data_IF_336198056171
#
_entry.id   IF_336198056171
#
_cell.length_a   1.000
_cell.length_b   1.000
_cell.length_c   1.000
_cell.angle_alpha   90.00
_cell.angle_beta   90.00
_cell.angle_gamma   90.00
#
_symmetry.space_group_name_H-M   'P 1'
#
loop_
_entity.id
_entity.type
_entity.pdbx_description
1 polymer ?
#
# COMPACT_ATOMS: atom_id res chain seq x y z
N UNK A 1 -71.14 -35.10 -41.94
CA UNK A 1 -69.42 -35.27 -41.31
C UNK A 1 -68.77 -34.70 -41.74
N UNK A 2 -68.52 -33.23 -41.35
CA UNK A 2 -67.65 -32.65 -42.21
C UNK A 2 -67.09 -30.71 -40.88
N UNK A 3 -67.38 -31.15 -39.62
CA UNK A 3 -67.04 -29.90 -38.88
C UNK A 3 -66.24 -30.11 -38.04
N UNK A 4 -65.65 -31.46 -38.11
CA UNK A 4 -64.36 -31.47 -36.34
C UNK A 4 -63.11 -31.18 -37.17
N UNK A 5 -62.77 -30.79 -38.35
CA UNK A 5 -61.69 -30.48 -38.88
C UNK A 5 -60.99 -29.63 -38.62
N UNK A 6 -62.02 -28.52 -39.07
CA UNK A 6 -61.51 -26.88 -38.91
C UNK A 6 -60.98 -26.45 -37.70
N UNK A 7 -61.33 -26.73 -36.69
CA UNK A 7 -61.15 -25.84 -35.19
C UNK A 7 -59.65 -26.90 -34.18
N UNK A 8 -59.41 -27.83 -35.13
CA UNK A 8 -57.85 -28.34 -34.42
C UNK A 8 -57.31 -27.85 -35.23
N UNK A 9 -57.25 -27.37 -36.67
CA UNK A 9 -55.93 -26.72 -37.50
C UNK A 9 -55.74 -25.54 -36.67
N UNK A 10 -56.56 -24.70 -36.47
CA UNK A 10 -56.42 -22.92 -36.13
C UNK A 10 -56.06 -23.11 -34.93
N UNK A 11 -56.39 -24.54 -33.49
CA UNK A 11 -55.49 -24.35 -32.59
C UNK A 11 -53.83 -24.67 -32.64
N UNK A 12 -53.53 -25.19 -33.57
CA UNK A 12 -51.91 -25.72 -34.01
C UNK A 12 -51.46 -24.12 -34.27
N UNK A 13 -52.24 -23.64 -35.24
CA UNK A 13 -51.33 -22.67 -35.90
C UNK A 13 -50.94 -21.58 -34.92
N UNK A 14 -52.20 -21.44 -33.69
CA UNK A 14 -52.14 -20.38 -32.91
C UNK A 14 -51.04 -20.88 -31.92
N UNK A 15 -51.02 -21.76 -31.60
CA UNK A 15 -49.31 -22.69 -30.87
C UNK A 15 -48.47 -21.99 -30.89
N UNK A 16 -47.99 -22.49 -32.91
CA UNK A 16 -46.22 -22.85 -33.24
C UNK A 16 -45.94 -21.10 -33.41
N UNK A 17 -47.34 -20.08 -33.44
CA UNK A 17 -46.54 -18.68 -33.34
C UNK A 17 -46.21 -18.06 -32.25
N UNK A 18 -46.96 -18.54 -31.11
CA UNK A 18 -46.25 -18.06 -29.75
C UNK A 18 -45.39 -18.67 -29.14
N UNK A 19 -44.31 -19.95 -29.64
CA UNK A 19 -43.80 -20.58 -29.05
C UNK A 19 -42.79 -20.07 -29.91
N UNK A 20 -42.49 -19.56 -31.05
CA UNK A 20 -41.50 -18.82 -31.82
C UNK A 20 -41.16 -17.35 -31.54
N UNK A 21 -42.71 -16.67 -30.44
CA UNK A 21 -42.25 -15.26 -30.10
C UNK A 21 -41.57 -15.88 -29.40
N UNK A 22 -41.89 -16.38 -28.14
CA UNK A 22 -41.13 -16.63 -26.95
C UNK A 22 -39.75 -17.24 -26.92
N UNK A 23 -39.21 -17.75 -28.08
CA UNK A 23 -37.91 -18.32 -28.38
C UNK A 23 -37.04 -17.14 -28.47
N UNK A 24 -37.70 -16.15 -29.58
CA UNK A 24 -37.45 -14.94 -30.16
C UNK A 24 -36.77 -13.99 -28.76
N UNK A 25 -38.07 -13.79 -28.24
CA UNK A 25 -37.77 -12.86 -27.20
C UNK A 25 -36.65 -13.35 -25.73
N UNK A 26 -36.50 -14.77 -25.85
CA UNK A 26 -35.18 -15.71 -24.92
C UNK A 26 -34.10 -15.01 -25.66
N UNK A 27 -33.97 -15.39 -26.75
CA UNK A 27 -32.53 -15.06 -27.14
C UNK A 27 -32.13 -13.43 -27.50
N UNK A 28 -33.06 -12.83 -27.71
CA UNK A 28 -33.11 -10.91 -27.57
C UNK A 28 -32.88 -10.97 -26.08
N UNK A 29 -33.40 -11.38 -24.88
CA UNK A 29 -33.01 -10.86 -23.45
C UNK A 29 -31.88 -11.52 -23.19
N UNK A 30 -31.26 -12.66 -23.21
CA UNK A 30 -30.07 -13.49 -23.62
C UNK A 30 -29.16 -12.47 -24.12
N UNK A 31 -29.10 -11.85 -25.24
CA UNK A 31 -28.17 -11.69 -26.16
C UNK A 31 -28.43 -9.51 -25.49
N UNK A 32 -28.99 -9.54 -25.28
CA UNK A 32 -29.24 -7.79 -24.00
C UNK A 32 -28.29 -8.20 -22.69
N UNK A 33 -28.34 -9.35 -22.29
CA UNK A 33 -27.29 -9.16 -21.06
C UNK A 33 -26.35 -9.52 -21.19
N UNK A 34 -25.87 -10.18 -22.06
CA UNK A 34 -24.60 -10.45 -22.59
C UNK A 34 -24.03 -9.49 -23.28
N UNK A 35 -25.01 -8.25 -24.40
CA UNK A 35 -24.14 -7.51 -24.17
C UNK A 35 -24.48 -6.23 -23.53
N UNK A 36 -24.87 -6.04 -22.32
CA UNK A 36 -24.76 -5.43 -20.98
C UNK A 36 -23.76 -5.88 -19.91
N UNK A 37 -23.49 -7.02 -20.33
CA UNK A 37 -22.16 -7.31 -19.77
C UNK A 37 -20.72 -7.30 -20.30
N UNK A 38 -21.06 -7.06 -21.59
CA UNK A 38 -19.89 -6.43 -22.27
C UNK A 38 -19.74 -4.71 -21.84
N UNK A 39 -20.48 -4.10 -21.45
CA UNK A 39 -20.47 -2.35 -21.23
C UNK A 39 -20.35 -1.83 -20.12
N UNK A 40 -20.51 -3.14 -19.36
CA UNK A 40 -19.69 -2.62 -17.74
C UNK A 40 -18.94 -3.69 -17.45
N UNK A 41 -17.54 -3.44 -17.48
CA UNK A 41 -16.56 -4.53 -17.21
C UNK A 41 -16.48 -4.17 -15.83
N UNK A 42 -16.42 -5.82 -15.66
CA UNK A 42 -16.20 -6.00 -13.92
C UNK A 42 -15.04 -5.36 -14.01
N UNK A 43 -14.38 -4.68 -13.28
CA UNK A 43 -13.36 -4.48 -12.99
C UNK A 43 -12.84 -5.26 -11.47
N UNK A 44 -12.91 -6.27 -11.66
CA UNK A 44 -11.82 -7.18 -10.51
C UNK A 44 -11.09 -6.16 -9.86
N UNK A 45 -10.94 -5.37 -8.88
CA UNK A 45 -9.78 -4.63 -8.35
C UNK A 45 -9.05 -6.04 -8.15
N UNK A 46 -7.77 -6.62 -9.50
CA UNK A 46 -6.53 -6.81 -9.27
C UNK A 46 -5.72 -7.01 -8.03
N UNK A 47 -5.21 -7.73 -7.77
CA UNK A 47 -4.34 -7.41 -6.37
C UNK A 47 -3.24 -6.23 -6.98
N UNK A 48 -3.02 -5.52 -6.23
CA UNK A 48 -2.59 -3.85 -6.98
C UNK A 48 -0.87 -4.12 -7.69
N UNK A 49 -0.94 -3.73 -8.98
CA UNK A 49 0.33 -4.26 -9.56
C UNK A 49 1.75 -3.47 -8.89
N UNK A 50 3.07 -4.68 -8.78
CA UNK A 50 4.02 -4.54 -7.79
C UNK A 50 4.39 -3.79 -9.42
N UNK A 51 4.77 -2.58 -9.14
CA UNK A 51 5.89 -1.48 -9.63
C UNK A 51 7.30 -1.67 -9.75
N UNK A 52 8.12 -1.80 -10.95
CA UNK A 52 9.59 -1.52 -10.80
C UNK A 52 10.12 -0.49 -11.42
N UNK A 53 10.78 0.62 -11.65
CA UNK A 53 11.76 1.28 -12.02
C UNK A 53 12.67 1.41 -11.82
N UNK A 54 13.75 1.82 -13.11
CA UNK A 54 15.11 1.52 -12.78
C UNK A 54 15.93 3.24 -12.59
N UNK A 55 16.55 3.74 -12.16
CA UNK A 55 17.52 4.93 -12.50
C UNK A 55 18.50 4.82 -12.22
N UNK A 56 19.33 4.89 -13.23
CA UNK A 56 21.15 4.35 -13.43
C UNK A 56 21.36 5.96 -14.20
N UNK A 57 21.32 6.77 -14.51
CA UNK A 57 21.01 8.55 -14.75
C UNK A 57 20.54 9.22 -14.10
N UNK A 58 20.89 10.57 -13.97
CA UNK A 58 19.91 12.07 -14.02
C UNK A 58 20.14 12.35 -12.53
N UNK A 59 19.78 13.22 -11.83
CA UNK A 59 19.88 13.82 -10.50
C UNK A 59 18.28 14.03 -9.51
N UNK A 60 17.19 13.95 -10.50
CA UNK A 60 15.61 14.30 -9.94
C UNK A 60 14.75 13.09 -10.12
N UNK A 61 13.87 12.89 -9.73
CA UNK A 61 12.64 11.74 -9.89
C UNK A 61 11.61 12.56 -8.93
N UNK A 62 10.05 11.89 -9.75
CA UNK A 62 8.76 12.44 -9.14
C UNK A 62 8.35 11.32 -8.82
N UNK A 63 7.69 11.06 -7.24
CA UNK A 63 7.49 10.18 -6.63
C UNK A 63 6.29 9.42 -7.32
N UNK A 64 5.82 8.35 -8.37
CA UNK A 64 4.42 8.02 -8.57
C UNK A 64 3.17 8.48 -7.58
N UNK A 65 2.15 9.02 -8.30
CA UNK A 65 0.89 9.13 -7.35
C UNK A 65 0.14 8.46 -7.09
N UNK A 66 0.62 6.91 -7.09
CA UNK A 66 0.18 5.75 -6.40
C UNK A 66 0.84 5.15 -5.88
N UNK A 67 2.50 5.79 -5.34
CA UNK A 67 3.08 5.24 -4.11
C UNK A 67 2.68 4.86 -2.53
N UNK A 68 3.22 3.70 -2.22
CA UNK A 68 2.46 3.01 -1.37
C UNK A 68 3.62 3.21 -0.25
N UNK A 69 4.11 4.12 0.65
CA UNK A 69 5.09 3.93 1.71
C UNK A 69 4.71 2.82 2.65
N UNK A 70 3.66 1.98 2.67
CA UNK A 70 4.03 0.65 3.30
C UNK A 70 4.11 -0.45 2.50
N UNK A 71 4.22 -0.40 1.30
CA UNK A 71 5.14 -2.07 0.72
C UNK A 71 5.48 -1.11 -0.47
N UNK A 72 6.75 -0.78 0.09
CA UNK A 72 7.84 -0.47 -1.16
C UNK A 72 9.34 -0.89 -0.58
N UNK A 73 10.18 -1.07 -1.88
CA UNK A 73 11.63 -0.86 -1.19
C UNK A 73 11.99 0.38 -1.97
N UNK A 74 13.16 0.58 -1.60
CA UNK A 74 14.48 1.40 -3.06
C UNK A 74 15.77 0.67 -2.26
N UNK A 75 16.43 0.29 -3.66
CA UNK A 75 17.45 -0.57 -3.42
C UNK A 75 18.71 0.41 -4.29
N UNK A 76 19.98 0.18 -3.71
CA UNK A 76 20.71 1.09 -4.39
C UNK A 76 22.29 0.31 -4.74
N UNK A 77 23.19 0.57 -5.66
CA UNK A 77 24.40 0.06 -5.77
C UNK A 77 25.50 1.15 -5.69
N UNK A 78 25.96 1.45 -5.26
CA UNK A 78 27.18 2.11 -5.44
C UNK A 78 28.57 2.06 -6.45
N UNK A 79 29.30 3.50 -7.34
CA UNK A 79 29.64 3.07 -8.14
C UNK A 79 31.40 2.04 -8.34
N UNK A 80 31.51 1.13 -9.07
CA UNK A 80 33.02 0.73 -8.74
C UNK A 80 33.86 1.25 -9.10
N UNK A 81 35.39 1.16 -8.52
CA UNK A 81 36.30 1.89 -8.16
C UNK A 81 37.06 1.42 -9.78
N UNK A 82 38.28 2.37 -10.13
CA UNK A 82 38.89 1.77 -11.20
C UNK A 82 40.50 1.43 -10.87
N UNK A 83 40.58 0.29 -11.62
CA UNK A 83 42.25 -0.16 -11.48
C UNK A 83 43.03 0.63 -11.80
N UNK A 84 44.49 0.49 -11.46
CA UNK A 84 45.48 1.15 -11.01
C UNK A 84 46.03 1.32 -12.64
N UNK A 85 47.14 1.68 -12.62
CA UNK A 85 48.04 2.15 -13.54
C UNK A 85 49.51 1.67 -13.13
N UNK A 86 50.50 1.48 -13.66
CA UNK A 86 51.67 1.36 -13.06
C UNK A 86 52.48 2.26 -12.88
N UNK A 87 53.65 2.21 -11.53
CA UNK A 87 54.45 2.72 -11.15
C UNK A 87 56.07 2.22 -11.29
N UNK A 88 55.75 0.59 -11.95
CA UNK A 88 57.24 -0.32 -11.51
C UNK A 88 56.91 -1.07 -13.03
N UNK A 89 55.65 -1.89 -12.44
CA UNK A 89 55.30 -3.15 -13.31
C UNK A 89 53.67 -2.70 -12.93
N UNK A 90 53.00 -4.17 -13.38
CA UNK A 90 51.25 -4.26 -13.86
C UNK A 90 50.73 -3.43 -12.08
N UNK A 91 49.15 -3.29 -12.00
CA UNK A 91 48.98 -2.42 -11.34
C UNK A 91 47.66 -3.20 -10.67
N UNK A 92 47.00 -3.17 -9.52
CA UNK A 92 46.28 -3.73 -8.79
C UNK A 92 44.86 -2.94 -9.27
N UNK A 93 43.40 -4.58 -9.02
CA UNK A 93 42.19 -4.25 -9.24
C UNK A 93 41.78 -3.08 -8.17
N UNK A 94 40.54 -2.37 -8.76
CA UNK A 94 39.91 -1.80 -8.15
C UNK A 94 38.67 -2.46 -7.70
N UNK A 95 37.91 -1.62 -6.40
CA UNK A 95 37.11 -2.48 -5.36
C UNK A 95 35.91 -2.16 -6.27
N UNK A 96 35.10 -2.97 -5.96
CA UNK A 96 33.51 -2.88 -6.17
C UNK A 96 32.75 -2.15 -5.78
N UNK A 97 31.31 -1.77 -6.13
CA UNK A 97 30.54 -0.94 -5.43
C UNK A 97 30.00 -1.47 -4.60
N UNK A 98 29.25 -0.81 -2.72
CA UNK A 98 28.31 -1.88 -2.19
C UNK A 98 26.94 -1.66 -2.25
N UNK A 99 25.97 -2.37 -1.74
CA UNK A 99 24.76 -2.40 -1.68
C UNK A 99 23.82 -1.70 -0.84
N UNK A 100 23.04 -1.41 -0.34
CA UNK A 100 21.93 -0.76 0.92
C UNK A 100 20.45 -1.05 -0.19
N UNK A 101 19.93 -1.56 0.80
CA UNK A 101 18.54 -1.52 0.29
C UNK A 101 17.70 -0.93 1.93
N UNK A 102 16.62 -0.08 1.55
CA UNK A 102 15.22 0.39 2.59
C UNK A 102 13.96 0.04 2.35
N UNK A 103 13.51 -0.40 3.14
CA UNK A 103 12.24 -1.11 2.81
C UNK A 103 10.62 0.21 3.47
N UNK A 104 9.89 0.31 3.15
CA UNK A 104 8.41 1.33 3.73
C UNK A 104 9.04 1.90 3.56
N UNK A 105 9.49 3.12 2.97
CA UNK A 105 10.14 3.87 2.56
C UNK A 105 8.81 5.38 2.50
N UNK A 106 8.65 6.08 3.58
CA UNK A 106 7.70 7.13 3.48
C UNK A 106 7.98 8.46 2.54
N UNK A 107 7.67 8.28 1.66
CA UNK A 107 7.46 9.53 0.64
C UNK A 107 6.58 10.19 0.20
N UNK A 108 6.55 11.26 -0.40
CA UNK A 108 5.20 11.98 -0.31
C UNK A 108 4.97 11.84 -2.53
N UNK A 109 3.49 11.45 -2.63
CA UNK A 109 3.18 11.49 -3.76
C UNK A 109 3.41 12.49 -4.22
N UNK A 110 3.47 12.34 -5.95
CA UNK A 110 3.83 13.84 -6.63
C UNK A 110 5.09 14.44 -6.38
N UNK A 111 5.57 14.19 -5.28
CA UNK A 111 6.87 14.96 -4.54
C UNK A 111 7.81 14.88 -5.92
N UNK A 112 8.67 15.97 -6.35
CA UNK A 112 10.36 16.20 -6.24
C UNK A 112 11.26 15.37 -5.61
N UNK A 113 11.91 14.84 -5.74
CA UNK A 113 12.88 13.99 -4.68
C UNK A 113 14.43 14.42 -5.73
N UNK A 114 15.40 14.11 -4.88
CA UNK A 114 16.51 14.27 -5.14
C UNK A 114 17.36 12.65 -5.31
N UNK A 115 18.32 12.74 -6.00
CA UNK A 115 19.01 11.32 -5.94
C UNK A 115 20.97 11.83 -6.69
N UNK A 116 21.66 10.53 -6.39
CA UNK A 116 22.63 10.73 -7.34
C UNK A 116 22.93 9.29 -7.54
N UNK A 117 23.63 9.01 -8.75
CA UNK A 117 23.87 7.75 -9.29
C UNK A 117 25.87 7.74 -9.17
N UNK A 118 25.71 7.38 -8.39
CA UNK A 118 27.58 6.95 -8.49
C UNK A 118 27.91 6.77 -9.49
N UNK A 119 28.82 7.66 -9.85
CA UNK A 119 29.80 8.36 -11.19
C UNK A 119 31.32 6.58 -11.17
N UNK A 120 31.16 5.76 -12.08
CA UNK A 120 32.72 5.27 -12.42
C UNK A 120 34.01 5.67 -12.28
N UNK A 121 34.16 4.88 -11.14
CA UNK A 121 35.81 5.01 -11.48
C UNK A 121 36.52 4.87 -12.33
N UNK A 122 37.23 6.11 -12.43
CA UNK A 122 38.48 5.79 -14.08
C UNK A 122 39.40 5.49 -13.33
N UNK A 123 41.06 5.14 -13.84
CA UNK A 123 42.26 4.41 -13.18
C UNK A 123 42.55 5.73 -11.93
N UNK A 124 43.04 4.71 -11.05
CA UNK A 124 43.03 5.28 -9.64
C UNK A 124 42.11 5.74 -9.11
N UNK A 125 40.78 6.03 -9.09
CA UNK A 125 39.80 6.80 -8.75
C UNK A 125 38.76 5.65 -8.00
N UNK A 126 37.93 6.19 -7.31
CA UNK A 126 37.08 5.33 -6.53
C UNK A 126 35.43 5.73 -7.26
N UNK A 127 34.76 5.01 -7.38
CA UNK A 127 33.54 4.69 -8.04
C UNK A 127 33.05 6.27 -6.98
N UNK A 128 31.40 6.80 -7.19
CA UNK A 128 31.13 7.24 -6.69
C UNK A 128 30.03 6.95 -5.48
N UNK A 129 29.33 7.49 -4.73
CA UNK A 129 27.94 6.89 -4.29
C UNK A 129 27.22 6.74 -4.89
N UNK A 130 26.31 6.23 -4.43
CA UNK A 130 24.90 6.08 -4.55
C UNK A 130 23.73 6.67 -3.79
N UNK A 131 22.70 7.33 -4.06
CA UNK A 131 21.63 7.47 -2.82
C UNK A 131 20.33 8.06 -3.28
N UNK A 132 19.35 7.95 -2.40
CA UNK A 132 18.07 8.32 -3.08
C UNK A 132 17.97 9.06 -1.62
N UNK A 133 17.16 10.26 -2.29
CA UNK A 133 16.27 10.93 -0.91
C UNK A 133 14.99 11.04 -1.00
N UNK A 134 14.62 11.60 0.46
CA UNK A 134 12.77 12.06 0.38
C UNK A 134 13.35 13.79 -0.01
N UNK A 135 11.98 14.02 0.08
CA UNK A 135 11.62 15.86 -0.49
C UNK A 135 12.29 17.02 0.83
N UNK A 136 13.03 16.48 1.63
CA UNK A 136 13.69 17.56 2.53
C UNK A 136 15.08 17.57 1.74
N UNK A 137 15.18 19.56 2.39
CA UNK A 137 16.81 19.96 2.72
C UNK A 137 17.72 19.04 2.94
N UNK A 138 18.82 18.51 2.30
CA UNK A 138 20.09 17.89 2.62
C UNK A 138 20.68 16.67 1.53
N UNK A 139 20.50 16.89 0.51
CA UNK A 139 21.15 15.22 -0.35
C UNK A 139 22.41 15.86 -0.85
N UNK A 140 23.35 16.28 -0.38
CA UNK A 140 24.53 16.60 -1.05
C UNK A 140 25.16 15.62 -0.56
N UNK A 141 25.25 14.83 -0.24
CA UNK A 141 26.11 13.28 -0.35
C UNK A 141 25.56 12.28 0.72
N UNK A 142 25.59 11.14 0.61
CA UNK A 142 25.29 9.77 1.26
C UNK A 142 24.76 10.17 3.00
N UNK A 143 25.67 10.63 3.63
CA UNK A 143 25.31 11.17 4.76
C UNK A 143 24.39 12.12 5.30
N UNK A 144 23.63 12.88 3.93
CA UNK A 144 22.50 13.57 3.91
C UNK A 144 21.58 13.23 4.81
N UNK A 145 20.69 14.24 5.71
CA UNK A 145 19.57 13.25 6.24
C UNK A 145 18.69 13.25 5.49
N UNK A 146 18.80 13.52 4.46
CA UNK A 146 17.17 13.44 3.26
C UNK A 146 17.36 12.10 2.92
N UNK A 147 18.91 11.71 2.72
CA UNK A 147 18.98 9.94 2.42
C UNK A 147 17.67 9.12 3.10
N UNK A 148 17.59 8.43 1.84
CA UNK A 148 16.46 7.06 2.80
C UNK A 148 17.09 5.83 2.41
N UNK A 149 18.23 5.50 1.42
CA UNK A 149 18.71 4.05 1.05
C UNK A 149 20.17 5.26 0.25
N UNK A 150 21.22 4.53 0.44
CA UNK A 150 22.56 4.75 0.27
C UNK A 150 23.84 3.70 0.05
N UNK A 151 24.44 3.86 -0.85
CA UNK A 151 25.60 2.48 -0.92
C UNK A 151 27.05 3.40 -1.66
N UNK A 152 27.95 2.64 -0.90
CA UNK A 152 29.39 3.28 -0.94
C UNK A 152 29.59 2.88 -2.13
N UNK A 153 30.64 3.98 -3.15
CA UNK A 153 31.43 3.75 -4.17
C UNK A 153 32.20 2.81 -3.95
N UNK A 154 32.69 1.91 -4.98
CA UNK A 154 34.07 1.11 -4.29
C UNK A 154 35.43 2.04 -4.62
N UNK A 155 36.41 2.05 -3.87
CA UNK A 155 37.63 2.52 -3.97
C UNK A 155 38.88 2.25 -5.19
N UNK A 156 39.03 3.30 -5.86
CA UNK A 156 40.53 2.91 -6.72
C UNK A 156 41.45 2.06 -6.14
N UNK A 157 42.15 1.41 -7.17
CA UNK A 157 43.46 0.63 -6.62
C UNK A 157 44.45 1.97 -6.21
N UNK A 158 45.11 1.29 -5.08
CA UNK A 158 46.54 2.45 -4.97
C UNK A 158 47.80 1.47 -4.74
N UNK A 159 48.61 1.89 -6.11
CA UNK A 159 50.06 0.74 -6.40
C UNK A 159 49.07 -0.71 -6.70
N UNK A 160 50.15 -1.14 -5.56
CA UNK A 160 50.07 -2.15 -5.78
C UNK A 160 48.69 -3.31 -4.94
N UNK A 161 48.37 -2.41 -4.08
CA UNK A 161 47.22 -3.01 -3.44
C UNK A 161 45.93 -2.63 -3.77
N UNK A 162 44.97 -4.00 -4.27
CA UNK A 162 43.83 -3.71 -4.47
C UNK A 162 42.71 -2.65 -3.91
N UNK A 163 42.21 -2.26 -4.39
CA UNK A 163 41.12 -0.63 -3.83
C UNK A 163 40.55 -1.57 -3.34
N UNK A 164 40.15 -1.43 -2.16
CA UNK A 164 38.68 -1.95 -1.46
C UNK A 164 37.20 -1.40 -1.97
N UNK A 165 36.47 -2.77 -1.37
CA UNK A 165 35.10 -2.63 -1.62
C UNK A 165 34.08 -1.53 -1.29
N UNK A 166 33.54 -0.84 -1.42
CA UNK A 166 32.22 -0.13 -1.16
C UNK A 166 31.89 -0.55 0.27
N UNK A 167 32.08 0.30 1.37
CA UNK A 167 31.82 -0.28 2.88
C UNK A 167 30.45 -0.10 3.11
N UNK A 168 30.04 -1.15 3.37
CA UNK A 168 28.24 -1.41 3.96
C UNK A 168 28.15 -0.46 5.27
N UNK A 169 29.25 -0.75 6.13
CA UNK A 169 29.22 -0.21 7.47
C UNK A 169 28.72 1.83 7.22
N UNK A 170 28.72 2.31 5.94
CA UNK A 170 28.47 3.58 5.84
C UNK A 170 27.64 3.70 4.57
N UNK A 171 27.10 2.67 4.38
CA UNK A 171 25.55 2.65 3.65
C UNK A 171 24.27 3.22 4.42
N UNK A 172 23.21 3.34 4.43
CA UNK A 172 22.23 3.55 4.46
C UNK A 172 20.86 2.90 3.89
N UNK A 173 20.58 2.28 5.21
CA UNK A 173 19.12 1.07 4.62
C UNK A 173 19.31 -0.07 5.85
N UNK A 174 18.35 -0.73 5.87
CA UNK A 174 18.44 -1.94 7.00
C UNK A 174 18.84 -3.41 6.27
N UNK A 175 19.24 -3.26 5.05
CA UNK A 175 19.90 -4.64 4.11
C UNK A 175 21.27 -3.84 4.08
N UNK A 176 22.45 -4.28 4.07
CA UNK A 176 23.47 -3.42 3.62
C UNK A 176 24.28 -4.64 3.21
N UNK A 177 25.78 -4.56 1.97
CA UNK A 177 26.43 -5.26 1.75
C UNK A 177 27.71 -4.90 1.19
N UNK A 178 29.00 -5.07 1.63
CA UNK A 178 29.74 -4.57 1.18
C UNK A 178 30.70 -5.16 -0.22
N UNK A 179 30.83 -4.27 -1.53
CA UNK A 179 31.39 -4.56 -2.54
C UNK A 179 32.78 -5.42 -2.30
N UNK A 180 33.15 -6.06 -3.31
CA UNK A 180 34.20 -6.83 -3.52
C UNK A 180 35.75 -6.26 -3.14
N UNK A 181 36.63 -5.94 -2.96
CA UNK A 181 37.97 -5.85 -2.84
C UNK A 181 38.73 -6.51 -4.00
N UNK A 182 39.34 -5.48 -4.69
CA UNK A 182 40.26 -5.92 -5.74
C UNK A 182 41.70 -6.45 -5.42
N UNK A 183 41.84 -7.63 -6.07
CA UNK A 183 43.07 -8.10 -6.41
C UNK A 183 44.20 -7.21 -5.91
N UNK A 184 45.50 -7.86 -5.75
CA UNK A 184 46.64 -6.88 -5.59
C UNK A 184 47.64 -7.19 -7.07
N UNK A 185 48.46 -6.69 -6.95
CA UNK A 185 49.49 -7.16 -8.06
C UNK A 185 50.31 -8.04 -8.21
N UNK A 186 49.96 -9.00 -9.40
CA UNK A 186 51.47 -10.04 -9.23
C UNK A 186 52.44 -9.33 -10.32
N UNK A 187 53.86 -10.28 -9.98
CA UNK A 187 54.80 -9.95 -10.57
C UNK A 187 54.77 -9.60 -12.15
N UNK A 188 54.01 -10.00 -13.01
CA UNK A 188 53.94 -9.43 -14.51
C UNK A 188 52.85 -9.53 -14.91
N UNK A 189 51.15 -9.45 -13.93
CA UNK A 189 49.86 -9.17 -14.09
C UNK A 189 49.54 -8.48 -13.14
N UNK A 190 47.95 -7.68 -13.71
CA UNK A 190 47.08 -6.89 -12.68
C UNK A 190 46.52 -8.18 -12.52
N UNK A 191 45.85 -7.48 -11.22
CA UNK A 191 45.39 -7.29 -10.25
C UNK A 191 43.93 -7.38 -10.65
N UNK A 192 42.73 -8.50 -10.81
CA UNK A 192 41.62 -8.42 -11.19
C UNK A 192 40.12 -7.74 -10.27
N UNK A 193 39.50 -7.10 -10.31
CA UNK A 193 38.68 -6.00 -10.23
C UNK A 193 37.51 -6.49 -9.11
N UNK A 194 36.96 -6.29 -7.90
CA UNK A 194 36.15 -6.30 -7.11
C UNK A 194 34.91 -6.74 -8.09
N UNK A 195 33.96 -7.52 -7.58
CA UNK A 195 32.41 -7.62 -8.07
C UNK A 195 31.43 -6.88 -7.23
N UNK A 196 30.38 -6.39 -7.82
CA UNK A 196 29.11 -5.35 -6.76
C UNK A 196 28.41 -6.04 -5.60
N UNK A 197 28.33 -5.58 -5.02
CA UNK A 197 27.31 -6.20 -4.21
C UNK A 197 25.85 -6.30 -4.64
N UNK A 198 24.87 -6.97 -3.97
CA UNK A 198 23.68 -6.81 -4.39
C UNK A 198 22.59 -7.46 -3.18
N UNK A 199 21.47 -8.08 -4.11
CA UNK A 199 20.22 -8.39 -3.08
C UNK A 199 20.89 -9.61 -2.59
N UNK A 200 21.28 -10.65 -3.36
CA UNK A 200 21.59 -11.84 -2.35
C UNK A 200 23.35 -11.66 -1.91
N UNK A 201 24.27 -10.83 -1.76
CA UNK A 201 25.03 -10.85 -0.75
C UNK A 201 26.01 -9.83 -1.18
N UNK A 202 27.54 -9.58 -0.69
CA UNK A 202 28.73 -9.18 -1.01
C UNK A 202 29.15 -9.35 -2.05
N UNK A 203 29.49 -8.58 -2.51
CA UNK A 203 30.89 -8.90 -3.86
C UNK A 203 31.38 -9.50 -3.77
N UNK A 204 31.71 -10.64 -4.36
CA UNK A 204 33.35 -11.06 -4.16
C UNK A 204 34.71 -10.44 -4.63
N UNK A 205 35.76 -10.60 -3.76
CA UNK A 205 36.82 -10.37 -4.15
C UNK A 205 37.54 -10.60 -5.37
N UNK A 206 38.06 -10.25 -6.22
CA UNK A 206 39.24 -10.24 -7.32
C UNK A 206 39.89 -11.32 -6.46
N UNK A 207 40.72 -12.24 -7.45
CA UNK A 207 41.68 -12.88 -7.29
C UNK A 207 42.95 -13.30 -8.35
N UNK A 208 44.27 -13.25 -7.99
CA UNK A 208 44.58 -12.78 -9.48
C UNK A 208 44.61 -11.90 -10.49
N UNK A 209 44.27 -12.96 -11.88
CA UNK A 209 43.97 -11.66 -12.90
C UNK A 209 42.40 -11.81 -12.75
N UNK A 210 42.10 -12.69 -12.51
CA UNK A 210 40.18 -12.86 -12.29
C UNK A 210 39.94 -11.94 -11.51
N UNK A 211 38.66 -11.08 -11.97
CA UNK A 211 38.22 -10.32 -11.21
C UNK A 211 36.96 -11.38 -10.83
N UNK A 212 36.35 -10.47 -9.35
CA UNK A 212 34.97 -10.75 -8.52
C UNK A 212 33.67 -10.62 -9.30
N UNK A 213 33.18 -11.88 -8.65
CA UNK A 213 31.53 -11.90 -9.30
C UNK A 213 30.80 -11.02 -8.26
N UNK A 214 29.24 -10.62 -8.85
CA UNK A 214 28.93 -10.19 -8.52
C UNK A 214 27.96 -10.73 -7.34
N UNK A 215 27.54 -10.17 -6.08
CA UNK A 215 26.38 -10.31 -5.83
C UNK A 215 26.39 -11.83 -5.36
N UNK A 216 27.36 -12.11 -4.38
CA UNK A 216 27.72 -13.47 -4.15
C UNK A 216 27.83 -14.54 -5.00
N UNK A 217 28.22 -14.21 -6.20
CA UNK A 217 28.07 -14.85 -7.07
C UNK A 217 26.68 -15.29 -8.01
N UNK A 218 25.47 -14.42 -7.88
CA UNK A 218 24.02 -14.61 -8.63
C UNK A 218 24.31 -13.11 -9.80
N UNK A 219 24.73 -12.20 -9.50
CA UNK A 219 25.32 -11.73 -10.49
C UNK A 219 26.31 -11.74 -11.39
N UNK A 220 26.69 -10.23 -12.06
CA UNK A 220 27.73 -10.55 -13.21
C UNK A 220 29.00 -11.69 -12.99
N UNK A 221 29.32 -12.23 -13.86
CA UNK A 221 30.31 -13.10 -13.60
C UNK A 221 31.98 -12.34 -13.66
N UNK A 222 32.74 -12.44 -13.10
CA UNK A 222 33.82 -11.73 -13.17
C UNK A 222 34.68 -12.18 -14.38
N UNK A 223 35.39 -10.92 -14.78
CA UNK A 223 36.59 -11.48 -16.12
C UNK A 223 37.56 -11.86 -15.74
N UNK A 224 38.03 -12.85 -16.93
CA UNK A 224 38.95 -13.53 -16.84
C UNK A 224 40.01 -12.35 -17.53
N UNK A 225 41.23 -13.01 -17.26
CA UNK A 225 42.46 -11.91 -17.46
C UNK A 225 42.01 -11.62 -18.69
N UNK A 226 42.46 -10.40 -18.80
CA UNK A 226 42.51 -9.43 -20.21
C UNK A 226 40.73 -9.10 -20.42
N UNK A 227 39.95 -9.74 -19.78
CA UNK A 227 38.80 -9.93 -20.33
C UNK A 227 37.51 -9.08 -19.32
N UNK A 228 36.49 -7.98 -19.66
CA UNK A 228 35.26 -7.50 -19.01
C UNK A 228 34.74 -8.56 -18.03
N UNK A 229 34.39 -7.95 -16.82
CA UNK A 229 33.36 -8.44 -16.16
C UNK A 229 32.15 -9.09 -16.78
N UNK A 230 31.08 -9.56 -16.22
CA UNK A 230 29.86 -10.25 -17.20
C UNK A 230 28.61 -8.77 -16.09
N UNK A 231 28.14 -8.52 -16.97
CA UNK A 231 26.50 -7.81 -16.68
C UNK A 231 25.93 -8.62 -15.65
N UNK A 232 25.27 -7.86 -14.80
CA UNK A 232 24.83 -8.57 -14.15
C UNK A 232 23.03 -8.50 -14.10
N UNK A 233 21.51 -9.64 -14.31
CA UNK A 233 20.31 -9.82 -14.65
C UNK A 233 19.70 -9.88 -13.94
N UNK A 234 19.58 -9.83 -12.43
CA UNK A 234 19.36 -10.16 -11.47
C UNK A 234 17.77 -9.47 -10.80
N UNK A 235 17.91 -8.17 -11.42
CA UNK A 235 16.91 -7.45 -11.68
C UNK A 235 15.63 -7.40 -12.57
N UNK A 236 16.01 -7.46 -13.94
CA UNK A 236 16.13 -7.47 -15.48
C UNK A 236 16.69 -8.00 -16.43
N UNK A 237 16.58 -8.15 -17.40
CA UNK A 237 17.42 -8.34 -18.71
C UNK A 237 18.70 -7.70 -18.75
N UNK A 238 18.86 -6.40 -18.24
CA UNK A 238 20.06 -5.57 -18.33
C UNK A 238 20.49 -5.13 -16.89
N UNK A 239 19.69 -5.17 -16.10
CA UNK A 239 20.12 -4.42 -14.94
C UNK A 239 20.27 -5.38 -13.79
N UNK A 240 21.37 -5.49 -12.81
CA UNK A 240 21.60 -6.48 -12.04
C UNK A 240 23.36 -5.76 -11.20
N UNK A 241 24.24 -6.77 -10.52
CA UNK A 241 25.25 -6.07 -10.10
C UNK A 241 26.42 -7.15 -10.80
N UNK A 242 27.24 -6.01 -11.36
CA UNK A 242 28.25 -6.50 -12.26
C UNK A 242 29.36 -7.04 -11.65
N UNK A 243 30.11 -7.94 -12.07
CA UNK A 243 31.35 -8.42 -12.28
C UNK A 243 32.33 -7.46 -11.97
N UNK A 244 33.55 -8.23 -11.36
CA UNK A 244 34.58 -7.08 -11.51
C UNK A 244 36.02 -7.56 -13.07
N UNK A 245 36.18 -6.71 -13.46
CA UNK A 245 37.21 -6.77 -14.75
C UNK A 245 38.52 -7.67 -14.28
N UNK A 246 38.86 -8.40 -15.35
CA UNK A 246 39.92 -9.45 -15.95
C UNK A 246 41.41 -8.52 -15.29
N UNK A 247 42.47 -8.74 -14.79
CA UNK A 247 43.54 -7.91 -14.75
C UNK A 247 44.28 -7.84 -15.74
N UNK A 248 45.36 -7.40 -16.13
CA UNK A 248 46.01 -7.38 -17.33
C UNK A 248 47.13 -8.56 -17.54
N UNK A 249 47.65 -9.54 -18.35
CA UNK A 249 48.45 -10.36 -19.05
C UNK A 249 49.46 -9.19 -19.77
N UNK A 250 50.75 -9.65 -19.44
CA UNK A 250 51.81 -8.33 -20.45
C UNK A 250 51.57 -7.32 -20.45
N UNK A 251 51.86 -6.07 -21.70
CA UNK A 251 51.47 -5.13 -21.94
C UNK A 251 50.76 -4.35 -21.64
N UNK A 252 49.55 -5.22 -21.37
CA UNK A 252 47.68 -4.63 -21.85
C UNK A 252 47.36 -4.03 -20.51
N UNK A 253 46.15 -3.13 -21.06
CA UNK A 253 45.53 -2.91 -20.20
C UNK A 253 44.77 -3.65 -19.49
N UNK A 254 43.99 -3.05 -18.18
CA UNK A 254 43.11 -3.98 -17.40
C UNK A 254 41.64 -3.82 -18.01
N UNK A 255 40.92 -4.88 -17.86
CA UNK A 255 39.72 -4.86 -18.24
C UNK A 255 38.68 -4.16 -17.88
N UNK A 256 37.57 -3.35 -18.28
CA UNK A 256 36.86 -3.03 -17.55
C UNK A 256 35.90 -3.67 -16.47
N UNK A 257 35.19 -3.34 -15.23
CA UNK A 257 33.91 -4.13 -14.58
C UNK A 257 32.49 -3.97 -15.61
N UNK A 258 31.82 -5.43 -15.33
CA UNK A 258 30.60 -5.70 -15.70
C UNK A 258 29.22 -4.36 -15.06
N UNK A 259 28.25 -4.18 -16.11
CA UNK A 259 27.29 -3.32 -15.38
C UNK A 259 26.50 -4.22 -14.33
N UNK A 260 25.90 -3.14 -12.96
CA UNK A 260 26.37 -1.79 -12.44
C UNK A 260 27.42 -2.44 -11.03
N UNK A 261 28.03 -1.45 -11.25
CA UNK A 261 29.17 -1.27 -9.69
C UNK A 261 30.06 -1.97 -9.72
N UNK A 262 30.19 -3.17 -10.82
CA UNK A 262 31.30 -3.80 -11.44
C UNK A 262 33.09 -2.64 -11.24
N UNK A 263 33.72 -3.08 -10.50
CA UNK A 263 35.47 -2.76 -10.58
C UNK A 263 35.76 -2.81 -11.84
N UNK A 264 36.94 -2.24 -12.44
CA UNK A 264 37.89 -2.26 -13.26
C UNK A 264 39.11 -3.48 -12.63
N UNK A 265 39.57 -3.90 -13.68
CA UNK A 265 41.05 -5.19 -13.33
C UNK A 265 42.32 -3.70 -13.41
N UNK A 266 43.55 -4.06 -12.71
CA UNK A 266 44.39 -3.35 -12.76
C UNK A 266 45.39 -3.83 -14.54
N UNK A 267 46.08 -3.14 -14.84
CA UNK A 267 46.79 -2.94 -15.94
C UNK A 267 48.40 -3.19 -15.89
N UNK A 268 49.04 -2.97 -16.49
CA UNK A 268 50.13 -2.93 -16.87
C UNK A 268 50.83 -1.77 -18.33
N UNK A 269 49.61 -1.30 -18.89
CA UNK A 269 49.63 0.16 -19.54
C UNK A 269 48.80 1.19 -19.06
N UNK A 270 47.35 0.14 -18.60
CA UNK A 270 46.13 1.47 -18.25
C UNK A 270 45.38 0.90 -17.12
N UNK A 271 44.98 1.18 -16.25
CA UNK A 271 43.80 0.98 -14.92
C UNK A 271 42.28 0.17 -16.23
N UNK A 272 41.56 -0.58 -15.67
CA UNK A 272 40.42 -0.91 -16.29
C UNK A 272 39.58 0.31 -15.75
N UNK A 273 38.01 0.53 -16.35
CA UNK A 273 37.76 1.66 -15.74
C UNK A 273 36.01 1.17 -14.93
N UNK A 274 35.77 1.29 -13.67
CA UNK A 274 34.48 0.39 -13.10
C UNK A 274 33.30 0.91 -13.92
N UNK A 275 32.33 0.89 -13.47
CA UNK A 275 30.70 0.97 -13.82
C UNK A 275 30.18 2.03 -12.71
N UNK A 276 29.57 2.38 -12.87
CA UNK A 276 28.30 3.63 -12.37
C UNK A 276 27.54 2.27 -11.70
N UNK A 277 27.06 3.48 -10.38
CA UNK A 277 26.25 2.61 -9.40
C UNK A 277 24.52 2.94 -10.35
N UNK A 278 23.42 2.01 -9.05
CA UNK A 278 22.26 1.83 -9.83
C UNK A 278 20.66 2.03 -8.52
N UNK A 279 20.16 2.70 -8.91
CA UNK A 279 18.51 2.55 -8.28
C UNK A 279 17.70 1.65 -8.83
N UNK A 280 16.63 1.13 -7.77
CA UNK A 280 15.25 -0.12 -8.14
C UNK A 280 14.72 1.07 -7.12
N UNK A 281 13.53 0.97 -7.61
CA UNK A 281 12.24 0.95 -6.88
C UNK A 281 11.58 0.09 -7.05
N UNK A 282 10.72 -0.92 -6.12
CA UNK A 282 9.82 -1.35 -6.52
C UNK A 282 8.59 -0.98 -4.87
N UNK A 283 7.17 -0.72 -5.61
CA UNK A 283 6.06 -0.69 -5.27
C UNK A 283 5.15 -1.41 -5.49
N UNK A 284 4.04 -1.54 -4.44
CA UNK A 284 3.05 -2.11 -4.90
C UNK A 284 1.99 -1.23 -4.55
N UNK A 285 1.57 -0.67 -6.25
CA UNK A 285 0.66 0.63 -5.92
C UNK A 285 -0.71 0.65 -5.05
N UNK A 286 -0.96 1.94 -4.72
CA UNK A 286 -1.81 2.56 -3.62
C UNK A 286 -2.79 2.89 -4.30
N UNK A 287 -4.07 2.17 -5.09
CA UNK A 287 -5.05 2.71 -5.59
C UNK A 287 -6.28 3.16 -4.65
N UNK A 288 -6.04 4.29 -4.83
CA UNK A 288 -7.13 5.13 -4.25
C UNK A 288 -8.48 5.16 -5.25
N UNK A 289 -9.36 4.76 -4.89
CA UNK A 289 -10.63 4.86 -5.59
C UNK A 289 -11.27 6.01 -5.04
N UNK A 290 -11.65 6.80 -5.65
CA UNK A 290 -12.77 7.93 -5.94
C UNK A 290 -13.78 8.19 -7.16
N UNK A 291 -14.77 7.58 -6.28
CA UNK A 291 -16.07 7.39 -6.49
C UNK A 291 -16.88 8.50 -6.70
N UNK A 292 -17.32 9.32 -8.00
CA UNK A 292 -17.88 10.42 -7.61
C UNK A 292 -19.33 10.39 -8.08
N UNK A 293 -20.44 10.93 -7.47
CA UNK A 293 -22.02 10.35 -7.55
C UNK A 293 -22.17 9.43 -6.78
N UNK A 294 -23.19 8.43 -6.89
CA UNK A 294 -24.25 7.96 -6.01
C UNK A 294 -23.62 6.82 -6.39
N UNK A 295 -23.18 6.39 -5.20
CA UNK A 295 -22.53 4.55 -4.82
C UNK A 295 -23.49 3.79 -3.94
N UNK A 296 -24.18 2.89 -4.94
CA UNK A 296 -24.46 1.84 -4.31
C UNK A 296 -23.36 0.42 -3.78
N UNK A 297 -23.16 0.23 -2.81
CA UNK A 297 -22.78 -1.48 -2.18
C UNK A 297 -24.60 -2.40 -2.60
N UNK A 298 -24.36 -3.55 -2.72
CA UNK A 298 -25.37 -4.88 -3.06
C UNK A 298 -25.19 -5.47 -1.55
N UNK A 299 -24.13 -5.48 -1.01
CA UNK A 299 -23.93 -6.44 -0.06
C UNK A 299 -22.97 -5.42 1.05
N UNK A 300 -22.42 -6.45 2.49
CA UNK A 300 -21.85 -5.50 3.28
C UNK A 300 -20.99 -4.56 2.71
N UNK A 301 -20.58 -3.22 3.37
CA UNK A 301 -19.55 -2.46 3.50
C UNK A 301 -18.80 -2.43 4.94
N UNK A 302 -17.55 -3.37 4.73
CA UNK A 302 -16.49 -3.04 5.80
C UNK A 302 -15.70 -1.75 5.75
N UNK A 303 -15.01 -0.75 6.63
CA UNK A 303 -14.29 0.02 6.54
C UNK A 303 -13.25 -0.74 7.64
N UNK A 304 -12.12 -0.47 7.80
CA UNK A 304 -11.64 -0.79 8.56
C UNK A 304 -10.11 -0.16 9.09
N UNK A 305 -10.55 1.41 8.81
CA UNK A 305 -10.13 2.55 9.26
C UNK A 305 -11.22 3.39 9.66
N UNK A 306 -11.10 4.80 9.43
CA UNK A 306 -12.13 6.04 9.43
C UNK A 306 -12.74 6.51 8.64
N UNK A 307 -14.31 6.22 8.69
CA UNK A 307 -15.09 6.86 8.01
C UNK A 307 -15.27 8.15 8.48
N UNK A 308 -14.89 9.10 7.43
CA UNK A 308 -15.33 10.53 7.50
C UNK A 308 -16.32 10.57 6.61
N UNK A 309 -17.59 11.26 6.94
CA UNK A 309 -18.64 11.47 6.25
C UNK A 309 -19.29 13.23 6.64
N UNK A 310 -20.40 14.11 6.08
CA UNK A 310 -20.79 15.22 6.05
C UNK A 310 -21.92 14.82 6.98
N UNK A 311 -22.94 13.57 6.71
CA UNK A 311 -23.98 13.21 7.48
C UNK A 311 -24.07 11.64 7.32
N UNK A 312 -24.78 10.77 7.79
CA UNK A 312 -25.42 9.36 7.40
C UNK A 312 -26.45 9.25 8.07
N UNK A 313 -27.29 8.57 7.63
CA UNK A 313 -28.62 7.99 8.16
C UNK A 313 -28.81 6.81 8.05
N UNK A 314 -29.50 6.05 9.19
CA UNK A 314 -30.27 4.84 9.59
C UNK A 314 -31.62 4.48 8.77
N UNK A 315 -31.66 3.68 7.50
CA UNK A 315 -32.74 3.51 7.09
C UNK A 315 -33.56 2.13 7.41
N UNK A 316 -34.74 2.13 7.43
CA UNK A 316 -35.23 0.82 7.65
C UNK A 316 -36.70 0.88 7.02
N UNK A 317 -37.15 -0.06 6.89
CA UNK A 317 -38.88 -0.18 6.76
C UNK A 317 -39.58 0.55 7.89
N UNK A 318 -40.38 1.30 7.33
CA UNK A 318 -41.20 1.70 8.53
C UNK A 318 -42.09 0.96 9.67
N UNK A 319 -41.90 0.82 10.91
CA UNK A 319 -42.26 -0.34 11.88
C UNK A 319 -43.77 -0.86 11.55
N UNK A 320 -44.52 0.11 11.30
CA UNK A 320 -45.95 0.16 11.15
C UNK A 320 -46.86 -0.60 9.53
N UNK A 321 -45.67 0.36 8.80
CA UNK A 321 -46.05 0.02 6.85
C UNK A 321 -45.43 -0.13 6.42
N UNK A 322 -44.31 -1.26 6.75
CA UNK A 322 -43.22 -1.76 6.16
C UNK A 322 -42.91 -1.66 4.54
N UNK A 323 -44.43 -2.30 3.76
CA UNK A 323 -44.26 -2.04 2.34
C UNK A 323 -44.12 -0.91 1.83
N UNK A 324 -44.83 -0.09 2.41
CA UNK A 324 -44.74 1.61 2.09
C UNK A 324 -44.34 2.75 2.27
N UNK A 325 -43.55 2.60 3.12
CA UNK A 325 -42.73 3.60 3.99
C UNK A 325 -41.27 3.05 4.74
N UNK A 326 -40.23 4.05 4.36
CA UNK A 326 -39.28 3.88 4.49
C UNK A 326 -39.42 4.99 6.16
N UNK A 327 -38.30 4.91 7.15
CA UNK A 327 -37.96 5.23 8.09
C UNK A 327 -36.66 5.95 8.64
N UNK A 328 -36.17 6.93 8.91
CA UNK A 328 -34.79 7.65 9.21
C UNK A 328 -34.68 7.55 10.11
N UNK A 329 -33.42 7.80 10.58
CA UNK A 329 -32.40 8.24 11.82
C UNK A 329 -31.03 8.81 11.82
N UNK A 330 -30.67 9.24 13.25
CA UNK A 330 -29.54 10.05 12.91
C UNK A 330 -28.36 8.61 13.68
N UNK A 331 -27.18 8.44 13.31
CA UNK A 331 -26.37 7.85 14.80
C UNK A 331 -26.93 8.37 15.71
N UNK A 332 -26.93 6.95 16.41
CA UNK A 332 -26.13 7.30 18.11
C UNK A 332 -25.46 5.82 18.23
N UNK A 333 -24.13 5.71 18.71
CA UNK A 333 -22.85 4.37 19.16
C UNK A 333 -23.34 4.21 20.35
N UNK A 334 -23.97 2.95 20.76
CA UNK A 334 -23.96 2.35 21.56
C UNK A 334 -24.37 0.65 21.51
N UNK A 335 -24.06 -0.50 22.58
CA UNK A 335 -23.94 -1.24 22.99
C UNK A 335 -25.28 -1.84 22.47
N UNK A 336 -26.28 -1.16 23.04
CA UNK A 336 -27.51 -1.12 23.10
C UNK A 336 -28.05 -0.83 21.68
N UNK A 337 -28.93 -1.14 21.15
CA UNK A 337 -29.72 -0.33 19.62
C UNK A 337 -30.55 0.89 20.09
N UNK A 338 -30.53 1.64 20.58
CA UNK A 338 -31.03 3.01 21.32
C UNK A 338 -31.19 3.85 20.62
N UNK A 339 -32.57 4.41 20.62
CA UNK A 339 -33.29 5.34 19.75
C UNK A 339 -33.45 6.33 20.94
N UNK A 340 -33.17 7.58 20.59
CA UNK A 340 -32.99 8.78 21.82
C UNK A 340 -34.21 9.85 21.16
N UNK A 341 -35.17 10.49 21.91
CA UNK A 341 -36.08 11.12 21.81
C UNK A 341 -36.17 12.20 22.80
N UNK A 342 -36.27 13.76 22.49
CA UNK A 342 -36.04 14.68 23.11
C UNK A 342 -36.78 16.12 23.06
N UNK A 343 -36.97 17.02 24.34
CA UNK A 343 -37.50 18.06 23.83
C UNK A 343 -37.95 19.07 24.55
N UNK A 344 -38.68 19.77 25.06
CA UNK A 344 -38.77 20.67 25.79
C UNK A 344 -40.14 20.94 25.80
N UNK A 345 -41.09 20.78 27.18
CA UNK A 345 -42.13 21.17 27.67
C UNK A 345 -42.90 22.00 28.27
N UNK A 346 -43.95 22.67 28.51
CA UNK A 346 -44.24 23.38 29.61
C UNK A 346 -45.46 22.41 30.50
N UNK A 347 -45.57 22.65 31.56
CA UNK A 347 -46.28 22.29 32.80
C UNK A 347 -47.69 22.97 32.93
N UNK A 348 -48.76 22.46 32.83
CA UNK A 348 -50.25 22.45 33.09
C UNK A 348 -50.30 23.34 34.29
N UNK A 349 -51.29 23.86 34.75
CA UNK A 349 -51.83 24.05 36.16
C UNK A 349 -51.98 23.16 37.26
N UNK A 350 -51.73 22.48 37.00
CA UNK A 350 -51.85 21.19 37.79
C UNK A 350 -50.44 20.66 38.18
N UNK A 351 -49.60 21.16 37.27
CA UNK A 351 -47.77 20.84 37.36
C UNK A 351 -47.31 19.48 37.02
N UNK A 352 -48.54 18.95 35.65
CA UNK A 352 -48.28 18.03 34.77
C UNK A 352 -48.12 18.15 33.02
N UNK A 353 -47.45 17.52 32.41
CA UNK A 353 -47.22 17.72 31.28
C UNK A 353 -47.28 15.77 30.89
N UNK A 354 -48.32 15.60 29.80
CA UNK A 354 -47.67 14.99 28.90
C UNK A 354 -47.21 15.31 27.44
N UNK A 355 -46.20 14.12 27.32
CA UNK A 355 -45.55 14.27 26.75
C UNK A 355 -46.19 13.25 25.13
N UNK A 356 -46.13 13.95 24.36
CA UNK A 356 -47.01 12.84 23.06
C UNK A 356 -45.71 12.72 22.18
N UNK A 357 -45.40 11.01 21.88
CA UNK A 357 -44.10 10.64 21.19
C UNK A 357 -45.16 10.34 19.94
N UNK A 358 -43.93 9.81 18.79
CA UNK A 358 -44.66 9.93 17.32
C UNK A 358 -45.19 8.06 17.84
N UNK A 359 -46.03 8.27 16.61
CA UNK A 359 -47.24 6.97 16.24
C UNK A 359 -46.40 5.67 16.73
N UNK A 360 -45.36 5.59 15.80
CA UNK A 360 -44.40 4.14 15.73
C UNK A 360 -43.70 4.49 16.94
N UNK A 361 -43.54 5.25 18.05
CA UNK A 361 -42.77 4.99 18.90
C UNK A 361 -42.37 3.85 19.67
N UNK A 362 -43.88 3.29 20.17
CA UNK A 362 -44.03 2.17 20.84
C UNK A 362 -43.86 1.00 19.77
N UNK A 363 -43.96 0.61 18.93
CA UNK A 363 -44.31 -0.33 17.67
C UNK A 363 -42.25 -0.46 17.38
N UNK A 364 -41.52 0.74 17.57
CA UNK A 364 -39.99 0.64 17.00
C UNK A 364 -38.98 0.30 18.38
N UNK A 365 -39.89 0.37 19.80
CA UNK A 365 -39.15 1.01 20.99
C UNK A 365 -39.83 0.31 22.28
N UNK A 366 -38.62 -0.09 22.77
CA UNK A 366 -39.05 -0.71 24.17
C UNK A 366 -37.97 -0.62 25.19
N UNK A 367 -38.07 -1.12 26.85
CA UNK A 367 -36.97 -0.89 28.01
C UNK A 367 -36.99 0.10 27.46
N UNK A 368 -37.87 1.66 28.28
CA UNK A 368 -37.83 2.93 28.20
C UNK A 368 -36.76 3.62 29.41
N UNK A 369 -36.34 4.38 28.97
CA UNK A 369 -35.43 4.83 30.20
C UNK A 369 -35.94 6.42 30.16
N UNK A 370 -36.26 7.10 31.22
CA UNK A 370 -36.56 8.47 31.34
C UNK A 370 -35.28 9.76 31.74
N UNK A 371 -34.98 10.85 31.26
CA UNK A 371 -33.94 11.91 31.81
C UNK A 371 -35.01 12.69 31.43
N UNK A 372 -35.09 13.31 33.11
CA UNK A 372 -36.09 15.20 32.51
C UNK A 372 -35.45 16.05 33.70
N UNK A 373 -35.25 17.42 33.08
CA UNK A 373 -34.96 18.48 33.81
C UNK A 373 -35.26 19.93 33.93
N UNK A 374 -36.06 20.43 35.54
CA UNK A 374 -36.70 21.88 35.55
C UNK A 374 -35.59 22.52 34.54
N UNK A 375 -36.31 23.19 33.74
CA UNK A 375 -35.60 24.47 32.96
C UNK A 375 -35.72 25.89 33.99
N UNK A 376 -35.57 26.74 33.82
CA UNK A 376 -35.32 28.19 34.74
C UNK A 376 -35.07 27.56 36.44
N UNK A 377 -36.14 27.67 36.74
CA UNK A 377 -36.40 27.12 38.63
C UNK A 377 -36.05 25.48 39.29
N UNK A 378 -35.70 25.69 40.17
CA UNK A 378 -35.83 24.43 40.72
C UNK A 378 -36.94 23.76 40.59
N UNK A 379 -37.47 22.21 40.61
CA UNK A 379 -38.76 21.69 40.68
C UNK A 379 -38.19 20.27 41.15
N UNK A 380 -37.50 19.97 42.59
CA UNK A 380 -37.03 18.96 43.47
C UNK A 380 -38.22 17.77 43.22
N UNK A 381 -39.38 18.42 43.24
CA UNK A 381 -40.54 17.08 43.12
C UNK A 381 -40.85 16.44 42.06
N UNK A 382 -40.08 16.99 40.55
CA UNK A 382 -40.07 16.50 39.51
C UNK A 382 -40.27 14.52 39.49
N UNK A 383 -41.12 13.98 39.08
CA UNK A 383 -41.36 12.46 39.29
C UNK A 383 -42.07 12.21 37.62
N UNK A 384 -41.57 10.87 36.96
CA UNK A 384 -42.48 10.33 36.09
C UNK A 384 -43.75 9.77 36.87
N UNK A 385 -44.98 10.62 36.26
CA UNK A 385 -46.44 10.15 36.78
C UNK A 385 -46.83 8.66 36.20
N UNK A 386 -46.62 8.62 34.83
CA UNK A 386 -46.93 7.61 33.85
C UNK A 386 -46.18 7.14 33.08
N UNK A 387 -45.30 5.84 32.93
CA UNK A 387 -44.15 5.50 32.12
C UNK A 387 -45.12 5.47 30.17
N UNK A 388 -44.27 5.43 29.64
CA UNK A 388 -44.72 5.51 28.34
C UNK A 388 -45.99 4.30 27.39
N UNK A 389 -47.25 5.09 27.68
CA UNK A 389 -48.62 3.74 27.12
C UNK A 389 -49.12 4.96 25.98
N UNK A 390 -49.72 4.44 25.16
CA UNK A 390 -50.52 4.74 24.16
C UNK A 390 -49.74 5.72 23.24
N UNK A 391 -48.46 5.62 23.20
CA UNK A 391 -47.40 6.74 22.95
C UNK A 391 -47.37 7.97 23.37
N UNK A 392 -47.11 7.73 24.24
CA UNK A 392 -47.38 9.56 25.32
C UNK A 392 -46.88 8.81 26.78
N UNK A 393 -46.14 9.86 27.81
CA UNK A 393 -45.67 9.27 29.01
C UNK A 393 -45.58 10.40 29.23
N UNK A 394 -46.21 10.87 31.22
CA UNK A 394 -46.41 11.87 32.00
C UNK A 394 -45.63 12.29 33.03
N UNK A 395 -44.61 13.38 32.59
CA UNK A 395 -43.81 14.01 33.91
C UNK A 395 -45.03 14.91 35.01
N UNK A 396 -44.49 14.89 36.01
CA UNK A 396 -45.64 15.53 37.60
C UNK A 396 -44.99 16.18 38.33
N UNK A 397 -45.62 17.00 39.26
CA UNK A 397 -44.76 17.03 40.63
C UNK A 397 -44.03 18.91 40.71
N UNK A 398 -43.82 19.38 38.94
CA UNK A 398 -43.49 20.20 38.63
C UNK A 398 -44.28 21.60 39.27
N UNK A 399 -43.80 23.11 38.91
CA UNK A 399 -44.35 24.32 39.14
C UNK A 399 -45.72 24.42 38.94
N UNK A 400 -47.01 24.46 38.28
CA UNK A 400 -47.40 25.28 37.46
C UNK A 400 -47.19 26.57 36.55
N UNK A 401 -47.11 25.96 34.96
CA UNK A 401 -46.54 26.60 34.07
C UNK A 401 -44.61 26.86 33.67
N UNK A 402 -44.25 26.04 34.99
CA UNK A 402 -43.24 25.44 34.44
C UNK A 402 -42.98 24.94 33.67
N UNK A 403 -41.66 25.50 32.97
CA UNK A 403 -40.47 24.56 31.85
C UNK A 403 -39.86 23.32 31.76
N UNK A 404 -39.87 22.40 31.07
CA UNK A 404 -38.93 21.12 31.58
C UNK A 404 -38.23 20.64 30.23
N UNK A 405 -36.96 20.18 30.52
CA UNK A 405 -36.46 19.36 29.07
C UNK A 405 -36.64 18.47 29.14
N UNK A 406 -36.38 17.24 28.80
CA UNK A 406 -37.06 15.46 28.62
C UNK A 406 -36.25 15.09 27.64
N UNK A 407 -35.63 14.01 28.40
CA UNK A 407 -35.56 12.72 27.44
C UNK A 407 -35.72 11.59 26.94
N UNK A 408 -36.31 10.84 26.32
CA UNK A 408 -36.69 9.47 26.17
C UNK A 408 -35.80 8.64 25.73
N UNK A 409 -35.04 7.71 26.08
CA UNK A 409 -34.96 6.13 25.47
C UNK A 409 -34.93 5.34 25.23
N UNK A 410 -35.07 4.39 24.51
CA UNK A 410 -35.85 3.31 23.97
C UNK A 410 -34.76 2.03 23.13
N UNK A 411 -34.73 0.68 23.49
CA UNK A 411 -34.17 -0.27 23.11
C UNK A 411 -35.12 -0.87 21.88
N UNK A 412 -34.57 -0.71 20.51
CA UNK A 412 -35.33 -0.87 19.58
C UNK A 412 -35.53 -2.57 19.41
N UNK A 413 -36.69 -3.07 18.73
CA UNK A 413 -37.43 -4.48 18.57
C UNK A 413 -38.19 -4.70 17.85
N UNK A 414 -38.41 -4.08 16.57
CA UNK A 414 -38.91 -4.46 15.43
C UNK A 414 -38.40 -5.47 14.86
N UNK A 415 -38.76 -6.33 13.87
CA UNK A 415 -38.87 -7.32 12.82
C UNK A 415 -37.53 -7.62 12.72
N UNK A 416 -36.84 -6.63 12.08
CA UNK A 416 -35.65 -6.75 11.37
C UNK A 416 -34.60 -6.87 12.77
N UNK A 417 -34.56 -6.22 13.41
CA UNK A 417 -33.45 -6.01 14.39
C UNK A 417 -33.93 -7.44 15.59
N UNK A 418 -34.73 -7.61 15.71
CA UNK A 418 -35.23 -9.22 16.14
C UNK A 418 -34.38 -10.14 15.70
N UNK A 419 -34.55 -10.18 14.20
CA UNK A 419 -34.13 -11.03 13.33
C UNK A 419 -32.50 -11.11 12.86
N UNK A 420 -31.91 -9.71 12.96
CA UNK A 420 -30.43 -9.28 13.03
C UNK A 420 -29.74 -8.75 14.17
N UNK A 421 -29.75 -9.76 15.45
CA UNK A 421 -29.80 -8.88 16.67
C UNK A 421 -27.79 -9.04 16.76
N UNK A 422 -27.66 -7.80 16.89
CA UNK A 422 -26.30 -7.14 17.19
C UNK A 422 -25.53 -8.07 17.99
N UNK A 423 -24.73 -8.89 17.85
CA UNK A 423 -23.59 -9.10 18.88
C UNK A 423 -22.52 -8.46 19.51
N UNK A 424 -22.89 -7.80 20.48
CA UNK A 424 -21.68 -6.83 20.79
C UNK A 424 -20.43 -7.19 20.96
N UNK A 425 -20.37 -8.35 21.39
CA UNK A 425 -19.07 -8.99 21.79
C UNK A 425 -18.89 -10.51 20.61
N UNK A 426 -17.94 -10.75 19.79
CA UNK A 426 -17.31 -11.82 19.59
C UNK A 426 -15.94 -12.36 19.58
N UNK A 427 -15.54 -13.40 19.56
CA UNK A 427 -14.14 -13.32 19.55
C UNK A 427 -13.29 -13.68 18.72
N UNK A 428 -12.59 -13.08 18.17
CA UNK A 428 -11.36 -12.98 16.94
C UNK A 428 -11.32 -14.62 16.12
N UNK A 429 -11.40 -14.63 14.97
CA UNK A 429 -11.52 -15.68 14.38
C UNK A 429 -10.46 -15.34 12.80
N UNK A 430 -10.36 -16.09 11.92
CA UNK A 430 -9.49 -16.12 11.01
C UNK A 430 -10.79 -15.63 10.12
N UNK A 431 -11.74 -15.24 10.01
CA UNK A 431 -13.16 -14.54 9.45
C UNK A 431 -13.51 -12.84 9.78
N UNK A 432 -12.80 -12.54 10.86
CA UNK A 432 -13.15 -11.40 11.78
C UNK A 432 -12.52 -10.41 10.91
N UNK A 433 -12.96 -9.08 10.58
CA UNK A 433 -12.16 -8.20 10.05
C UNK A 433 -10.36 -7.77 10.71
N UNK A 434 -10.33 -8.17 11.67
CA UNK A 434 -9.03 -8.17 12.30
C UNK A 434 -8.67 -9.98 12.49
N UNK A 435 -7.93 -10.15 11.89
CA UNK A 435 -7.53 -11.80 12.85
C UNK A 435 -6.84 -11.96 14.28
N UNK A 436 -7.37 -13.08 14.85
CA UNK A 436 -6.74 -13.27 16.56
C UNK A 436 -5.42 -13.42 16.11
N UNK A 437 -4.80 -12.70 17.17
CA UNK A 437 -3.32 -11.98 17.56
C UNK A 437 -3.30 -10.46 16.73
N UNK A 438 -4.05 -10.66 15.60
CA UNK A 438 -3.66 -8.86 15.21
C UNK A 438 -4.65 -7.82 16.09
N UNK A 439 -3.96 -6.16 15.58
CA UNK A 439 -4.93 -5.41 16.38
C UNK A 439 -5.33 -4.46 15.20
N UNK A 440 -6.33 -4.10 15.77
CA UNK A 440 -7.10 -3.25 14.55
C UNK A 440 -6.59 -1.48 14.92
N UNK A 441 -5.77 -1.16 15.98
CA UNK A 441 -4.53 -0.23 16.47
C UNK A 441 -3.77 -0.38 17.33
N UNK A 442 -2.54 -0.58 16.98
CA UNK A 442 -1.54 -1.55 17.40
C UNK A 442 -0.98 -0.93 18.99
N UNK A 443 -1.18 0.64 19.03
CA UNK A 443 -1.11 0.72 20.33
C UNK A 443 -1.66 0.54 21.60
N UNK A 444 -3.15 0.04 21.33
CA UNK A 444 -3.74 -0.51 22.29
C UNK A 444 -3.54 -1.96 22.78
N UNK A 445 -2.72 -2.46 21.75
CA UNK A 445 -2.43 -3.62 22.06
C UNK A 445 -1.09 -3.89 22.53
N UNK A 446 0.09 -2.68 23.00
CA UNK A 446 1.40 -3.38 23.51
C UNK A 446 1.51 -2.84 25.12
#
# INVERSE_FOLDING_TARGET
MNSFADEHIIIMHTKLSTYSLFWWALALIVGISFLLALLFPVERLSAAPTVKIYLDSGTSFVIPGDWNSSNNSIEVIGGGGGGGTPSALCSAGGGGGAYSKAANVSLTAGASVTYAIGDRGIEQTAGGDTYFCNSTLNCASISGTAVQAGAKGGNGASGGTGGSGGASASGVGSTKFSGGNGAGTGSSTGGGGGGAAGLNGAGNNGSGTTGGSGDAGNGGAGGTANNPGGAGTEYDSVHGSGGGGGGATGAGGGAAGGNFGGAGGGGCASGGIGKRGMIVLTYVSSATLTLSGNVKFAGNLTITSTLAKSSGTFVIDHPLTPRTHLLYHSFVESPEVKNLYDGIAKLDAQGEVAIELPDYFEALNKDFRYQFFPHFEAMPGLYVKQEVKDNSFIIAGGKPGGEISWQVTGIRHDAFILANPIIVEVPKTNSTVVPRGMCLFEPLCK
#
